data_IF_383665808504
#
_entry.id   IF_383665808504
#
_cell.length_a   1.000
_cell.length_b   1.000
_cell.length_c   1.000
_cell.angle_alpha   90.00
_cell.angle_beta   90.00
_cell.angle_gamma   90.00
#
_symmetry.space_group_name_H-M   'P 1'
#
loop_
_entity.id
_entity.type
_entity.pdbx_description
1 polymer ?
#
# COMPACT_ATOMS: atom_id res chain seq x y z
N UNK A 1 43.64 -29.94 -51.32
CA UNK A 1 43.83 -29.16 -52.30
C UNK A 1 43.54 -28.29 -52.23
N UNK A 2 44.10 -26.83 -52.06
CA UNK A 2 44.75 -25.80 -51.74
C UNK A 2 44.81 -24.26 -51.99
N UNK A 3 45.63 -23.96 -51.03
CA UNK A 3 45.96 -22.22 -51.21
C UNK A 3 45.21 -21.50 -51.16
N UNK A 4 45.68 -20.27 -50.94
CA UNK A 4 46.23 -19.19 -50.13
C UNK A 4 46.08 -17.79 -50.64
N UNK A 5 46.48 -16.84 -49.59
CA UNK A 5 46.77 -15.46 -49.79
C UNK A 5 46.36 -14.86 -48.88
N UNK A 6 47.11 -14.30 -48.14
CA UNK A 6 48.33 -12.86 -48.30
C UNK A 6 47.45 -11.48 -48.27
N UNK A 7 47.32 -10.33 -47.85
CA UNK A 7 47.94 -9.64 -46.74
C UNK A 7 48.36 -8.26 -47.14
N UNK A 8 48.41 -7.31 -45.86
CA UNK A 8 49.03 -5.94 -45.81
C UNK A 8 48.95 -5.60 -46.83
N UNK A 9 48.10 -4.58 -46.13
CA UNK A 9 48.50 -2.89 -46.44
C UNK A 9 48.30 -1.77 -45.05
N UNK A 10 49.38 -1.39 -45.29
CA UNK A 10 50.37 -0.21 -44.10
C UNK A 10 49.13 0.79 -44.46
N UNK A 11 48.89 1.60 -43.82
CA UNK A 11 49.42 3.05 -44.12
C UNK A 11 50.05 3.59 -42.05
N UNK A 12 49.83 4.90 -42.07
CA UNK A 12 51.42 4.74 -41.30
C UNK A 12 51.39 6.15 -40.56
N UNK A 13 51.35 7.33 -39.26
CA UNK A 13 51.53 8.32 -39.07
C UNK A 13 50.94 9.87 -39.00
N UNK A 14 50.13 10.52 -38.35
CA UNK A 14 50.55 11.73 -38.23
C UNK A 14 49.99 12.41 -36.44
N UNK A 15 50.95 12.17 -35.50
CA UNK A 15 51.79 13.09 -35.00
C UNK A 15 50.83 14.47 -34.60
N UNK A 16 50.91 14.22 -32.74
CA UNK A 16 51.25 15.18 -31.89
C UNK A 16 49.98 16.32 -31.41
N UNK A 17 50.04 16.28 -30.07
CA UNK A 17 49.42 16.99 -29.28
C UNK A 17 49.01 16.78 -27.98
N UNK A 18 49.56 18.04 -27.28
CA UNK A 18 50.46 17.49 -25.83
C UNK A 18 49.37 18.26 -24.94
N UNK A 19 48.79 17.40 -23.77
CA UNK A 19 48.95 18.29 -22.29
C UNK A 19 47.88 19.29 -21.88
N UNK A 20 46.94 18.55 -20.97
CA UNK A 20 46.77 19.66 -19.62
C UNK A 20 45.67 19.40 -18.69
N UNK A 21 45.73 18.77 -17.79
CA UNK A 21 44.76 19.09 -16.42
C UNK A 21 43.48 19.84 -16.18
N UNK A 22 42.96 18.45 -15.25
CA UNK A 22 41.79 19.33 -14.18
C UNK A 22 40.34 18.87 -15.02
N UNK A 23 39.65 19.03 -14.20
CA UNK A 23 39.15 18.56 -12.97
C UNK A 23 38.13 16.97 -12.11
N UNK A 24 37.89 16.72 -11.20
CA UNK A 24 37.63 15.79 -10.58
C UNK A 24 36.09 16.33 -10.14
N UNK A 25 35.39 15.94 -11.18
CA UNK A 25 33.88 15.91 -10.41
C UNK A 25 33.39 14.84 -10.29
N UNK A 26 33.66 13.34 -9.75
CA UNK A 26 33.03 12.37 -9.17
C UNK A 26 31.89 13.10 -8.20
N UNK A 27 30.45 12.92 -9.47
CA UNK A 27 29.50 13.13 -8.51
C UNK A 27 29.35 12.10 -7.61
N UNK A 28 30.06 11.59 -6.49
CA UNK A 28 29.25 10.38 -5.74
C UNK A 28 28.26 10.91 -4.96
N UNK A 29 27.15 10.55 -6.12
CA UNK A 29 25.79 10.73 -5.25
C UNK A 29 25.96 9.66 -4.34
N UNK A 30 26.48 9.67 -3.05
CA UNK A 30 26.28 9.21 -1.80
C UNK A 30 24.55 9.27 -1.51
N UNK A 31 23.90 8.42 -2.41
CA UNK A 31 22.69 8.22 -1.80
C UNK A 31 22.97 7.51 -0.66
N UNK A 32 23.48 8.05 0.50
CA UNK A 32 23.42 7.39 1.47
C UNK A 32 21.47 6.69 1.68
N UNK A 33 21.58 5.42 1.23
CA UNK A 33 20.76 4.71 1.86
C UNK A 33 21.01 4.28 3.10
N UNK A 34 20.65 4.72 4.13
CA UNK A 34 20.32 4.43 5.56
C UNK A 34 19.89 3.42 5.22
N UNK A 35 20.41 2.14 6.06
CA UNK A 35 20.31 0.83 6.26
C UNK A 35 19.44 1.23 7.30
N UNK A 36 17.81 1.46 7.10
CA UNK A 36 17.10 1.43 8.57
C UNK A 36 16.92 -0.10 9.01
N UNK A 37 17.56 -0.30 9.92
CA UNK A 37 17.57 -1.45 10.39
C UNK A 37 16.35 -1.67 11.09
N UNK A 38 16.05 -3.44 11.37
CA UNK A 38 14.96 -4.38 11.19
C UNK A 38 13.49 -2.91 11.99
N UNK A 39 12.77 -2.78 11.04
CA UNK A 39 11.69 -2.39 11.46
C UNK A 39 10.90 -2.75 12.84
N UNK A 40 10.75 -2.21 13.67
CA UNK A 40 9.80 -3.02 15.10
C UNK A 40 8.25 -2.61 14.29
N UNK A 41 7.80 -3.92 15.24
CA UNK A 41 6.56 -4.44 14.81
C UNK A 41 5.39 -3.53 14.41
N UNK A 42 5.33 -2.91 15.33
CA UNK A 42 4.41 -1.16 14.80
C UNK A 42 4.68 -0.64 13.77
N UNK A 43 6.09 -0.26 13.22
CA UNK A 43 6.42 0.11 12.03
C UNK A 43 6.56 -0.39 10.89
N UNK A 44 6.29 -1.77 10.59
CA UNK A 44 6.71 -2.72 10.01
C UNK A 44 4.72 -2.53 9.32
N UNK A 45 4.08 -3.19 10.54
CA UNK A 45 2.52 -2.70 9.85
C UNK A 45 2.20 -1.24 9.54
N UNK A 46 2.61 0.14 9.96
CA UNK A 46 2.26 1.29 9.69
C UNK A 46 2.93 1.21 8.23
N UNK A 47 4.09 0.72 7.93
CA UNK A 47 4.41 0.23 6.36
C UNK A 47 3.72 -0.41 5.66
N UNK A 48 3.04 -1.50 5.94
CA UNK A 48 1.91 -2.05 5.75
C UNK A 48 0.88 -1.47 5.13
N UNK A 49 0.59 -0.92 6.42
CA UNK A 49 -0.77 -0.26 5.79
C UNK A 49 -1.11 1.14 4.86
N UNK A 50 0.30 1.56 5.00
CA UNK A 50 0.81 2.04 3.42
C UNK A 50 0.73 2.20 2.65
N UNK A 51 1.29 1.12 2.28
CA UNK A 51 1.22 0.14 1.18
C UNK A 51 0.21 -0.30 0.40
N UNK A 52 -0.69 -0.92 1.31
CA UNK A 52 -2.26 -1.54 1.48
C UNK A 52 -2.86 0.10 0.58
N UNK A 53 -2.73 1.01 1.14
CA UNK A 53 -3.90 2.17 1.23
C UNK A 53 -3.23 2.96 -0.48
N UNK A 54 -2.24 2.37 -1.17
CA UNK A 54 -1.94 2.46 -2.15
C UNK A 54 -2.73 1.88 -3.43
N UNK A 55 -2.75 0.87 -2.89
CA UNK A 55 -3.44 -0.35 -3.96
C UNK A 55 -4.10 -1.44 -3.31
N UNK A 56 -5.23 -1.13 -2.70
CA UNK A 56 -6.15 -1.94 -1.98
C UNK A 56 -6.58 -3.26 -2.35
N UNK A 57 -7.04 -2.62 -3.68
CA UNK A 57 -7.29 -4.09 -4.54
C UNK A 57 -6.68 -5.08 -5.24
N UNK A 58 -5.53 -5.09 -5.20
CA UNK A 58 -4.07 -5.94 -5.77
C UNK A 58 -4.20 -6.75 -5.38
N UNK A 59 -3.80 -8.13 -5.96
CA UNK A 59 -2.99 -9.18 -5.63
C UNK A 59 -1.72 -8.89 -3.67
N UNK A 60 -1.10 -8.04 -4.20
CA UNK A 60 -0.33 -6.89 -3.04
C UNK A 60 -1.10 -6.56 -2.05
N UNK A 61 -2.15 -5.62 -2.55
CA UNK A 61 -3.24 -4.94 -1.34
C UNK A 61 -3.90 -6.57 -0.36
N UNK A 62 -4.33 -7.74 -0.97
CA UNK A 62 -4.75 -8.34 -0.11
C UNK A 62 -3.55 -9.38 0.62
N UNK A 63 -2.44 -9.38 -0.03
CA UNK A 63 -1.65 -10.17 1.25
C UNK A 63 -1.08 -8.99 2.30
N UNK A 64 -1.22 -7.87 1.85
CA UNK A 64 -0.68 -7.07 2.95
C UNK A 64 -2.04 -6.68 4.17
N UNK A 65 -2.96 -6.93 3.35
CA UNK A 65 -4.64 -6.74 4.69
C UNK A 65 -4.51 -7.95 5.62
N UNK A 66 -3.71 -9.31 5.03
CA UNK A 66 -3.84 -10.54 5.40
C UNK A 66 -2.82 -10.37 6.54
N UNK A 67 -1.48 -9.54 6.22
CA UNK A 67 -0.92 -9.24 7.54
C UNK A 67 -1.12 -7.53 8.76
N UNK A 68 -2.03 -6.90 8.45
CA UNK A 68 -2.65 -6.22 9.01
C UNK A 68 -3.22 -6.48 9.94
N UNK A 69 -4.83 -7.74 9.55
CA UNK A 69 -5.31 -8.70 10.32
C UNK A 69 -4.96 -9.02 11.40
N UNK A 70 -3.71 -9.87 10.72
CA UNK A 70 -3.05 -11.11 11.79
C UNK A 70 -2.56 -10.04 13.08
N UNK A 71 -1.54 -9.24 12.72
CA UNK A 71 -1.19 -8.33 14.10
C UNK A 71 -2.48 -7.98 14.50
N UNK A 72 -3.38 -7.35 14.05
CA UNK A 72 -4.40 -6.67 14.87
C UNK A 72 -5.41 -7.49 15.55
N UNK A 73 -4.90 -9.24 15.41
CA UNK A 73 -5.87 -10.14 16.26
C UNK A 73 -4.24 -10.33 17.35
N UNK A 74 -3.37 -10.33 16.65
CA UNK A 74 -2.33 -10.74 17.73
C UNK A 74 -1.60 -9.93 18.66
N UNK A 75 -2.10 -8.89 18.38
CA UNK A 75 -1.35 -7.34 19.05
C UNK A 75 -2.16 -7.07 20.27
N UNK A 76 -1.54 -6.32 21.38
CA UNK A 76 -2.55 -6.25 22.78
C UNK A 76 -2.82 -4.58 22.48
N UNK A 77 -2.37 -3.74 21.05
CA UNK A 77 -1.54 -2.33 21.42
C UNK A 77 -3.16 -1.98 20.59
N UNK A 78 -3.78 -2.61 19.74
CA UNK A 78 -5.15 -2.28 18.93
C UNK A 78 -6.21 -3.05 19.70
N UNK A 79 -7.00 -2.12 19.30
CA UNK A 79 -8.41 -2.94 19.46
C UNK A 79 -9.66 -2.76 18.10
N UNK A 80 -9.90 -3.68 17.53
CA UNK A 80 -10.68 -3.44 16.88
C UNK A 80 -12.46 -4.32 16.89
N UNK A 81 -13.57 -3.39 16.94
CA UNK A 81 -14.72 -4.17 17.15
C UNK A 81 -15.06 -4.24 15.91
N UNK A 82 -15.67 -5.76 15.33
CA UNK A 82 -16.35 -6.09 14.48
C UNK A 82 -17.76 -6.86 14.94
N UNK A 83 -18.85 -6.05 14.49
CA UNK A 83 -20.18 -6.10 14.84
C UNK A 83 -21.35 -5.83 13.76
N UNK A 84 -22.59 -6.46 13.49
CA UNK A 84 -23.47 -5.60 12.87
C UNK A 84 -23.70 -4.29 12.55
N UNK A 85 -23.66 -3.63 13.82
CA UNK A 85 -23.46 -2.07 13.80
C UNK A 85 -22.07 -1.32 13.23
N UNK A 86 -21.35 -2.12 13.83
CA UNK A 86 -19.65 -0.92 13.17
C UNK A 86 -19.69 -2.12 11.44
N UNK A 87 -19.71 -3.09 11.08
CA UNK A 87 -19.39 -3.66 9.81
C UNK A 87 -20.35 -4.38 9.11
N UNK A 88 -21.91 -3.76 8.94
CA UNK A 88 -22.83 -4.52 8.60
C UNK A 88 -22.71 -5.29 7.51
N UNK A 89 -21.77 -4.86 6.30
CA UNK A 89 -21.73 -5.75 5.20
C UNK A 89 -21.20 -7.35 5.05
N UNK A 90 -20.19 -7.18 6.70
CA UNK A 90 -19.30 -8.13 7.06
C UNK A 90 -20.12 -9.90 6.83
N UNK A 91 -21.71 -9.71 7.65
CA UNK A 91 -22.54 -10.76 7.50
C UNK A 91 -23.69 -10.63 6.32
N UNK A 92 -23.98 -9.72 5.58
CA UNK A 92 -24.69 -9.99 4.62
C UNK A 92 -24.30 -10.98 3.32
N UNK A 93 -25.04 -11.93 3.61
CA UNK A 93 -24.96 -13.27 2.78
C UNK A 93 -25.22 -12.55 1.07
N UNK A 94 -25.41 -11.60 0.64
CA UNK A 94 -25.58 -10.95 -0.51
C UNK A 94 -24.32 -10.35 -1.27
N UNK A 95 -23.26 -10.63 -0.43
CA UNK A 95 -22.03 -9.88 -0.46
C UNK A 95 -21.29 -11.44 -0.70
N UNK A 96 -19.98 -11.36 -1.98
CA UNK A 96 -19.26 -12.25 -2.64
C UNK A 96 -18.16 -12.03 -0.71
N UNK A 97 -17.67 -13.26 -0.71
CA UNK A 97 -16.62 -13.28 0.03
C UNK A 97 -16.00 -12.92 -0.15
N UNK A 98 -14.96 -12.53 -1.28
CA UNK A 98 -14.00 -11.74 -1.73
C UNK A 98 -14.11 -10.57 -1.56
N UNK A 99 -15.02 -9.66 -1.89
CA UNK A 99 -15.81 -8.40 -1.33
C UNK A 99 -15.60 -8.35 0.22
N UNK A 100 -16.64 -9.29 1.19
CA UNK A 100 -16.07 -8.79 2.55
C UNK A 100 -14.69 -9.02 3.11
N UNK A 101 -13.73 -9.85 2.52
CA UNK A 101 -12.92 -9.70 2.89
C UNK A 101 -11.98 -8.68 2.47
N UNK A 102 -12.07 -7.94 1.07
CA UNK A 102 -11.83 -7.09 0.99
C UNK A 102 -11.78 -5.48 1.58
N UNK A 103 -13.39 -5.19 2.33
CA UNK A 103 -13.48 -4.54 2.52
C UNK A 103 -13.54 -4.61 4.44
N UNK A 104 -13.12 -5.96 4.70
CA UNK A 104 -12.43 -6.53 6.21
C UNK A 104 -11.25 -5.57 5.96
N UNK A 105 -10.48 -5.93 5.32
CA UNK A 105 -9.02 -5.51 5.03
C UNK A 105 -9.47 -3.76 5.49
N UNK A 106 -10.05 -3.31 4.66
CA UNK A 106 -10.00 -1.78 4.63
C UNK A 106 -10.06 -1.17 6.00
N UNK A 107 -11.41 -2.00 6.59
CA UNK A 107 -11.98 -1.50 7.78
C UNK A 107 -10.67 -1.61 8.77
N UNK A 108 -10.09 -2.99 9.23
CA UNK A 108 -9.00 -2.91 9.81
C UNK A 108 -7.65 -1.97 9.90
N UNK A 109 -7.22 -2.02 8.96
CA UNK A 109 -6.57 -0.97 8.36
C UNK A 109 -6.20 0.76 8.59
N UNK A 110 -7.96 0.90 8.29
CA UNK A 110 -7.71 2.28 8.73
C UNK A 110 -8.75 2.57 10.43
N UNK A 111 -8.77 1.50 10.95
CA UNK A 111 -9.31 1.46 12.61
C UNK A 111 -8.24 1.57 13.50
N UNK A 112 -6.74 0.49 12.81
CA UNK A 112 -5.78 0.63 13.46
C UNK A 112 -4.83 1.60 13.37
N UNK A 113 -4.67 2.11 11.72
CA UNK A 113 -4.02 3.31 11.50
C UNK A 113 -3.58 4.30 12.85
N UNK A 114 -4.63 5.12 12.92
CA UNK A 114 -4.54 6.50 14.64
C UNK A 114 -4.22 5.39 15.65
N UNK A 115 -4.54 4.02 16.54
CA UNK A 115 -4.06 3.65 17.27
C UNK A 115 -2.80 3.76 17.49
N UNK A 116 -1.82 3.23 16.56
CA UNK A 116 -0.98 2.83 16.01
C UNK A 116 0.07 4.31 16.10
N UNK A 117 -0.51 5.43 15.59
CA UNK A 117 -0.13 6.47 15.57
C UNK A 117 0.47 7.48 16.43
N UNK A 118 -1.19 7.19 17.16
CA UNK A 118 -1.24 8.15 18.53
C UNK A 118 -1.00 7.29 20.13
N UNK A 119 -0.63 5.70 19.84
CA UNK A 119 -0.47 4.75 20.83
C UNK A 119 -1.85 5.18 21.70
N UNK A 120 -2.65 5.03 21.56
CA UNK A 120 -4.17 4.90 21.99
C UNK A 120 -4.74 3.23 21.28
N UNK A 121 -4.99 2.59 22.51
CA UNK A 121 -5.76 1.51 22.42
C UNK A 121 -7.27 1.76 21.98
N UNK A 122 -8.10 2.27 21.30
CA UNK A 122 -9.35 2.96 21.29
C UNK A 122 -9.70 2.36 20.02
N UNK A 123 -11.07 1.57 20.06
CA UNK A 123 -11.86 1.75 18.73
C UNK A 123 -12.01 2.87 18.02
N UNK A 124 -11.16 2.77 16.22
CA UNK A 124 -11.67 3.92 15.79
C UNK A 124 -12.52 3.18 14.55
N UNK A 125 -13.85 3.43 14.90
CA UNK A 125 -14.89 2.73 14.23
C UNK A 125 -14.92 3.73 12.55
N UNK A 126 -15.04 5.01 12.90
CA UNK A 126 -15.41 6.16 11.81
C UNK A 126 -14.08 6.01 10.97
N UNK A 127 -12.66 5.83 11.07
CA UNK A 127 -11.58 5.92 10.35
C UNK A 127 -11.38 4.41 9.36
N UNK A 128 -12.30 3.27 9.90
CA UNK A 128 -12.22 1.70 9.24
C UNK A 128 -13.10 2.04 8.33
N UNK A 129 -14.87 2.49 8.76
CA UNK A 129 -15.49 2.40 7.66
C UNK A 129 -15.04 4.08 6.75
N UNK A 130 -14.70 5.06 6.45
CA UNK A 130 -13.96 5.63 5.52
C UNK A 130 -13.29 5.23 4.76
N UNK A 131 -12.40 3.93 5.36
CA UNK A 131 -11.16 3.44 4.64
C UNK A 131 -12.08 2.17 3.66
N UNK A 132 -13.21 2.08 4.15
CA UNK A 132 -14.07 0.97 3.61
C UNK A 132 -14.81 1.28 2.57
N UNK A 133 -15.49 3.08 2.70
CA UNK A 133 -15.97 3.61 2.05
C UNK A 133 -14.70 4.44 0.42
N UNK A 134 -13.51 4.83 0.69
CA UNK A 134 -12.48 4.53 -0.26
C UNK A 134 -12.63 3.40 -1.15
N UNK A 135 -11.87 2.36 -0.48
CA UNK A 135 -11.93 1.06 -0.98
C UNK A 135 -12.90 0.90 -1.80
N UNK A 136 -14.06 1.01 -1.68
CA UNK A 136 -15.90 0.62 -2.54
C UNK A 136 -15.40 1.84 -3.73
N UNK A 137 -15.32 3.32 -3.78
CA UNK A 137 -15.05 3.86 -4.62
C UNK A 137 -13.80 3.36 -6.09
N UNK A 138 -12.68 2.51 -5.32
CA UNK A 138 -12.26 2.19 -5.87
C UNK A 138 -12.11 0.81 -6.57
N UNK A 139 -13.23 0.30 -6.56
CA UNK A 139 -13.44 -1.37 -7.18
C UNK A 139 -14.61 -0.75 -8.37
N UNK A 140 -14.04 -0.79 -9.22
CA UNK A 140 -14.91 -1.10 -10.94
C UNK A 140 -14.55 -1.91 -11.20
N UNK A 141 -16.00 -2.72 -10.91
CA UNK A 141 -16.35 -4.16 -11.69
C UNK A 141 -17.89 -4.07 -11.75
N UNK A 142 -18.34 -3.99 -13.22
CA UNK A 142 -19.89 -3.89 -13.50
C UNK A 142 -20.19 -5.45 -13.10
N UNK A 143 -20.18 -6.34 -13.03
CA UNK A 143 -20.30 -7.35 -12.51
C UNK A 143 -21.19 -7.48 -10.99
N UNK A 144 -20.58 -6.57 -10.20
CA UNK A 144 -20.64 -6.69 -8.80
C UNK A 144 -21.12 -5.38 -8.73
N UNK A 145 -21.59 -4.44 -9.49
CA UNK A 145 -22.58 -3.69 -9.46
C UNK A 145 -23.70 -3.20 -8.17
N UNK A 146 -24.45 -4.29 -8.31
CA UNK A 146 -25.75 -4.38 -7.24
C UNK A 146 -24.73 -4.58 -5.63
N UNK A 147 -23.79 -5.49 -5.75
CA UNK A 147 -23.00 -5.85 -4.18
C UNK A 147 -22.46 -4.65 -3.93
N UNK A 148 -21.81 -3.46 -4.78
CA UNK A 148 -21.00 -2.34 -4.35
C UNK A 148 -22.04 -1.49 -4.02
N UNK A 149 -23.17 -1.15 -4.59
CA UNK A 149 -24.04 -0.76 -4.45
C UNK A 149 -24.75 -0.70 -2.72
N UNK A 150 -25.51 -1.91 -2.58
CA UNK A 150 -25.26 -2.62 -1.64
C UNK A 150 -24.47 -2.11 -0.06
N UNK A 151 -23.15 -2.84 -0.30
CA UNK A 151 -22.07 -2.67 0.95
C UNK A 151 -21.69 -1.16 0.92
N UNK A 152 -22.10 -0.02 0.40
CA UNK A 152 -21.76 1.38 0.36
C UNK A 152 -23.04 1.71 1.62
N UNK A 153 -24.28 1.45 0.76
CA UNK A 153 -24.99 1.94 1.41
C UNK A 153 -25.46 1.03 3.02
N UNK A 154 -24.50 0.08 3.34
CA UNK A 154 -24.73 -0.83 4.37
C UNK A 154 -23.68 0.33 5.04
N UNK A 155 -22.85 0.46 4.67
CA UNK A 155 -21.28 1.24 5.06
C UNK A 155 -21.88 2.77 5.75
N UNK A 156 -22.69 3.30 4.88
CA UNK A 156 -23.21 5.28 5.19
C UNK A 156 -24.25 4.72 6.02
N UNK A 157 -24.82 4.02 6.52
CA UNK A 157 -26.25 4.04 7.52
C UNK A 157 -24.95 3.31 8.62
N UNK A 158 -23.72 2.59 8.86
CA UNK A 158 -23.04 2.48 10.14
C UNK A 158 -21.99 4.44 9.82
N UNK A 159 -21.78 4.70 9.08
CA UNK A 159 -21.06 5.67 8.99
C UNK A 159 -22.21 7.21 10.01
N UNK A 160 -23.50 6.89 9.64
CA UNK A 160 -24.36 7.33 10.00
C UNK A 160 -24.88 7.62 11.42
N UNK A 161 -25.04 6.17 12.00
CA UNK A 161 -25.80 5.74 13.48
C UNK A 161 -24.33 6.04 14.07
N UNK A 162 -23.31 5.91 13.84
CA UNK A 162 -21.66 6.58 14.68
C UNK A 162 -21.82 7.64 14.59
N UNK A 163 -22.13 8.86 14.03
CA UNK A 163 -21.96 10.45 13.80
C UNK A 163 -20.62 10.67 13.27
N UNK A 164 -20.42 9.94 12.35
CA UNK A 164 -19.11 9.69 11.75
C UNK A 164 -19.06 10.70 10.93
N UNK A 165 -18.54 12.40 11.27
CA UNK A 165 -18.21 13.51 10.93
C UNK A 165 -17.04 13.40 9.48
N UNK A 166 -17.77 13.88 8.55
CA UNK A 166 -16.39 13.17 7.63
C UNK A 166 -15.75 14.62 7.60
N UNK A 167 -14.07 14.85 7.92
CA UNK A 167 -13.35 15.18 7.17
C UNK A 167 -13.03 14.56 6.05
N UNK A 168 -12.99 15.62 4.98
CA UNK A 168 -12.40 14.55 3.76
C UNK A 168 -10.85 14.58 4.09
N UNK A 169 -10.31 13.68 3.66
CA UNK A 169 -8.56 13.24 3.51
C UNK A 169 -7.68 14.46 3.95
N UNK A 170 -7.14 15.09 5.29
CA UNK A 170 -6.09 15.54 5.18
C UNK A 170 -4.75 14.54 5.53
N UNK A 171 -5.15 13.14 5.31
CA UNK A 171 -4.39 12.38 5.24
C UNK A 171 -4.13 11.66 3.81
N UNK A 172 -2.93 12.93 2.86
CA UNK A 172 -2.27 12.34 2.06
C UNK A 172 -0.92 12.92 2.56
#
# INVERSE_FOLDING_TARGET
MSMSGQSLLHSKWQRSGLVIFAALLSFNSMFSFAERGPLSGKERVLQAIEDYQVQPISKRGFELAGQIIEFAEQSDKVLVEVNPDTTPWLLNNRLPDSLRGALLGAYVSGNIKPQLQLELKKAHHCEGALEVKRVLSLIVNAQLKQELELANQLNENSLTNFNCVGKPADFI
#
